data_IF_087941912206
#
_entry.id   IF_087941912206
#
_cell.length_a   1.000
_cell.length_b   1.000
_cell.length_c   1.000
_cell.angle_alpha   90.00
_cell.angle_beta   90.00
_cell.angle_gamma   90.00
#
_symmetry.space_group_name_H-M   'P 1'
#
loop_
_entity.id
_entity.type
_entity.pdbx_description
1 polymer ?
#
# COMPACT_ATOMS: atom_id res chain seq x y z
N UNK A 1 -19.10 -13.86 -37.89
CA UNK A 1 -19.51 -13.98 -36.46
C UNK A 1 -20.71 -12.91 -36.18
N UNK A 2 -21.54 -13.81 -35.98
CA UNK A 2 -23.05 -12.18 -35.72
C UNK A 2 -22.92 -11.25 -34.57
N UNK A 3 -23.33 -10.54 -34.72
CA UNK A 3 -23.18 -8.87 -33.95
C UNK A 3 -23.78 -10.20 -32.22
N UNK A 4 -24.40 -10.86 -32.18
CA UNK A 4 -25.03 -10.70 -30.74
C UNK A 4 -23.54 -11.65 -30.14
N UNK A 5 -22.73 -12.05 -31.06
CA UNK A 5 -21.95 -12.85 -30.44
C UNK A 5 -21.02 -11.71 -29.71
N UNK A 6 -20.26 -10.95 -30.77
CA UNK A 6 -19.74 -9.91 -30.68
C UNK A 6 -19.95 -8.73 -29.38
N UNK A 7 -21.26 -8.77 -29.19
CA UNK A 7 -21.86 -7.76 -28.27
C UNK A 7 -21.50 -8.93 -26.94
N UNK A 8 -21.59 -9.87 -26.68
CA UNK A 8 -21.62 -10.93 -25.73
C UNK A 8 -20.27 -10.38 -25.05
N UNK A 9 -19.09 -10.25 -26.14
CA UNK A 9 -18.09 -10.59 -25.31
C UNK A 9 -17.64 -9.72 -25.48
N UNK A 10 -17.61 -8.66 -25.82
CA UNK A 10 -17.29 -6.82 -25.31
C UNK A 10 -18.34 -6.33 -23.88
N UNK A 11 -19.42 -7.33 -23.29
CA UNK A 11 -19.92 -6.92 -22.48
C UNK A 11 -19.10 -7.81 -21.07
N UNK A 12 -18.54 -9.41 -21.91
CA UNK A 12 -17.79 -9.72 -20.40
C UNK A 12 -16.63 -9.10 -20.27
N UNK A 13 -16.05 -8.63 -21.60
CA UNK A 13 -14.56 -7.45 -21.50
C UNK A 13 -14.85 -6.51 -20.56
N UNK A 14 -15.82 -5.88 -20.64
CA UNK A 14 -16.06 -4.55 -19.78
C UNK A 14 -16.84 -5.02 -18.58
N UNK A 15 -16.95 -6.24 -18.10
CA UNK A 15 -17.36 -6.43 -17.01
C UNK A 15 -15.79 -6.52 -16.12
N UNK A 16 -15.13 -7.68 -16.96
CA UNK A 16 -13.54 -7.97 -16.24
C UNK A 16 -12.94 -6.64 -16.08
N UNK A 17 -12.65 -5.84 -16.54
CA UNK A 17 -12.14 -4.46 -16.60
C UNK A 17 -12.47 -3.64 -15.94
N UNK A 18 -14.47 -3.60 -15.22
CA UNK A 18 -14.43 -3.30 -14.03
C UNK A 18 -14.12 -3.69 -12.56
N UNK A 19 -14.25 -5.15 -12.35
CA UNK A 19 -13.80 -6.05 -11.88
C UNK A 19 -12.00 -5.75 -11.32
N UNK A 20 -11.37 -5.72 -12.41
CA UNK A 20 -10.08 -5.57 -12.01
C UNK A 20 -9.62 -3.72 -11.79
N UNK A 21 -10.42 -2.96 -13.00
CA UNK A 21 -10.39 -1.83 -11.81
C UNK A 21 -11.12 -1.39 -10.62
N UNK A 22 -11.62 -2.28 -9.96
CA UNK A 22 -12.66 -2.27 -8.72
C UNK A 22 -11.19 -2.45 -7.45
N UNK A 23 -10.49 -3.97 -7.97
CA UNK A 23 -9.35 -4.28 -7.34
C UNK A 23 -8.14 -3.71 -7.07
N UNK A 24 -8.00 -2.81 -8.27
CA UNK A 24 -6.58 -2.18 -8.25
C UNK A 24 -6.75 -0.50 -7.74
N UNK A 25 -7.73 -0.10 -7.77
CA UNK A 25 -8.38 1.28 -6.84
C UNK A 25 -7.79 1.37 -5.18
N UNK A 26 -6.88 2.20 -5.38
CA UNK A 26 -5.88 2.45 -4.16
C UNK A 26 -7.53 3.51 -3.43
N UNK A 27 -8.73 3.86 -3.53
CA UNK A 27 -9.36 4.16 -2.75
C UNK A 27 -10.26 3.36 -2.15
N UNK A 28 -10.21 2.55 -1.98
CA UNK A 28 -10.75 1.40 -1.01
C UNK A 28 -10.08 1.32 0.32
N UNK A 29 -8.61 1.75 -0.26
CA UNK A 29 -8.00 1.68 0.90
C UNK A 29 -7.20 2.78 1.17
N UNK A 30 -6.68 3.47 2.00
CA UNK A 30 -5.63 4.62 1.70
C UNK A 30 -4.50 4.44 0.99
N UNK A 31 -4.13 5.35 -0.16
CA UNK A 31 -3.25 4.80 -0.72
C UNK A 31 -1.71 4.89 0.15
N UNK A 32 -0.68 3.98 0.15
CA UNK A 32 0.38 3.96 0.75
C UNK A 32 0.97 5.17 0.31
N UNK A 33 1.14 5.57 1.62
CA UNK A 33 2.27 7.39 1.63
C UNK A 33 3.67 7.15 2.17
N UNK A 34 4.34 7.76 2.24
CA UNK A 34 5.47 7.39 1.91
C UNK A 34 5.96 8.81 3.67
N UNK A 35 5.72 7.80 4.57
CA UNK A 35 6.50 8.78 5.97
C UNK A 35 8.05 8.64 6.14
N UNK A 36 8.23 10.21 6.27
CA UNK A 36 9.59 10.42 6.94
C UNK A 36 10.02 9.54 8.28
N UNK A 37 11.01 9.44 8.83
CA UNK A 37 11.46 8.97 10.02
C UNK A 37 10.65 9.40 11.15
N UNK A 38 10.82 10.74 11.02
CA UNK A 38 9.88 11.42 12.34
C UNK A 38 8.34 11.25 12.13
N UNK A 39 7.91 11.38 11.09
CA UNK A 39 6.60 11.58 10.57
C UNK A 39 6.16 9.07 11.34
N UNK A 40 6.70 8.76 10.92
CA UNK A 40 6.61 7.68 11.45
C UNK A 40 6.86 7.48 12.76
N UNK A 41 8.19 7.87 13.05
CA UNK A 41 8.33 7.51 14.24
C UNK A 41 7.24 8.33 15.35
N UNK A 42 6.91 9.40 14.61
CA UNK A 42 5.41 10.24 15.72
C UNK A 42 4.15 10.00 15.58
N UNK A 43 3.92 8.80 14.54
CA UNK A 43 2.63 8.10 14.27
C UNK A 43 2.90 6.99 15.09
N UNK A 44 3.58 6.21 15.66
CA UNK A 44 3.97 5.43 16.24
C UNK A 44 4.08 5.30 17.52
N UNK A 45 4.40 6.31 18.28
CA UNK A 45 4.36 7.18 19.45
C UNK A 45 5.95 6.75 20.03
N UNK A 46 6.88 6.42 19.26
CA UNK A 46 8.24 6.10 19.62
C UNK A 46 9.14 6.81 19.02
N UNK A 47 10.59 6.97 19.77
CA UNK A 47 11.73 7.67 19.41
C UNK A 47 12.13 7.27 18.24
N UNK A 48 12.86 8.04 16.96
CA UNK A 48 13.80 7.76 15.96
C UNK A 48 14.89 6.91 16.22
N UNK A 49 15.28 6.49 18.05
CA UNK A 49 16.50 5.50 17.93
C UNK A 49 15.58 4.31 17.81
N UNK A 50 14.20 3.85 18.28
CA UNK A 50 13.80 3.09 18.43
C UNK A 50 13.42 2.52 16.98
N UNK A 51 12.52 3.59 16.52
CA UNK A 51 12.03 2.96 14.97
C UNK A 51 13.73 2.23 13.90
N UNK A 52 14.74 3.05 14.40
CA UNK A 52 15.53 2.47 13.23
C UNK A 52 16.60 1.00 13.75
N UNK A 53 16.02 1.00 14.83
CA UNK A 53 15.99 -0.42 15.47
C UNK A 53 15.08 -1.35 14.88
N UNK A 54 13.89 -1.29 14.94
CA UNK A 54 12.52 -2.36 14.47
C UNK A 54 12.87 -2.14 12.73
N UNK A 55 13.29 -0.90 12.02
CA UNK A 55 13.58 -1.40 10.93
C UNK A 55 15.20 -2.30 10.25
N UNK A 56 15.78 -1.80 11.70
CA UNK A 56 17.32 -3.40 11.05
C UNK A 56 16.99 -4.09 11.88
N UNK A 57 15.97 -4.35 12.51
CA UNK A 57 15.64 -5.94 13.04
C UNK A 57 14.69 -6.55 12.37
N UNK A 58 13.78 -5.81 10.79
CA UNK A 58 13.11 -6.22 10.05
C UNK A 58 11.74 -6.23 10.51
N UNK A 59 11.18 -5.70 11.24
CA UNK A 59 9.77 -5.84 12.06
C UNK A 59 8.73 -4.78 11.07
N UNK A 60 9.60 -3.63 10.70
CA UNK A 60 9.20 -1.98 10.21
C UNK A 60 9.69 -2.31 8.68
N UNK A 61 9.02 -2.21 7.51
CA UNK A 61 9.19 -2.62 6.38
C UNK A 61 9.64 -0.82 6.01
N UNK A 62 10.81 -0.23 5.07
CA UNK A 62 11.27 0.78 4.91
C UNK A 62 11.94 0.74 3.41
N UNK A 63 11.63 2.21 3.03
CA UNK A 63 11.87 2.27 1.26
C UNK A 63 13.10 3.60 1.37
N UNK A 64 14.45 3.01 0.68
CA UNK A 64 15.00 3.97 0.51
C UNK A 64 14.94 4.82 -1.49
N UNK A 65 14.57 6.14 -1.05
CA UNK A 65 14.43 6.93 -2.31
C UNK A 65 15.72 8.42 -1.86
N UNK A 66 16.84 7.69 -2.71
CA UNK A 66 17.90 8.33 -3.05
C UNK A 66 18.69 8.46 -2.07
N UNK A 67 18.54 9.32 -0.76
CA UNK A 67 19.49 9.45 0.38
C UNK A 67 18.52 9.57 1.72
N UNK A 68 17.29 9.32 1.55
CA UNK A 68 16.28 9.62 2.63
C UNK A 68 15.45 8.05 2.75
N UNK A 69 15.44 7.38 3.67
CA UNK A 69 14.49 6.25 4.10
C UNK A 69 13.32 6.87 4.43
N UNK A 70 12.33 5.83 3.88
CA UNK A 70 10.84 6.22 4.21
C UNK A 70 10.18 4.95 4.23
N UNK A 71 8.68 5.40 5.40
CA UNK A 71 8.11 4.07 5.82
C UNK A 71 6.64 4.03 5.08
N UNK A 72 6.62 3.15 4.35
CA UNK A 72 5.25 3.41 4.14
C UNK A 72 3.95 3.30 5.34
N UNK A 73 3.05 4.09 4.94
CA UNK A 73 1.90 4.13 5.87
C UNK A 73 1.23 2.41 6.35
N UNK A 74 1.37 1.53 5.46
CA UNK A 74 0.63 0.04 5.18
C UNK A 74 1.67 -0.26 6.80
N UNK A 75 3.10 0.01 6.35
CA UNK A 75 3.81 -0.98 7.43
C UNK A 75 3.38 -0.01 9.11
N UNK A 76 2.96 0.99 9.12
CA UNK A 76 2.91 1.97 10.21
C UNK A 76 1.29 1.04 10.66
N UNK A 77 0.99 0.94 9.92
CA UNK A 77 -0.83 -0.04 10.14
C UNK A 77 -0.61 -1.26 10.33
N UNK A 78 0.33 -1.87 9.87
CA UNK A 78 0.39 -3.42 10.44
C UNK A 78 0.94 -3.76 11.85
N UNK A 79 2.08 -2.29 12.14
CA UNK A 79 2.75 -2.74 13.82
C UNK A 79 1.55 -1.75 14.40
N UNK A 80 0.90 -0.96 14.41
CA UNK A 80 -0.26 -0.52 15.14
C UNK A 80 -1.86 -1.22 15.66
N UNK A 81 -1.84 -2.73 14.64
CA UNK A 81 -2.57 -3.34 14.67
C UNK A 81 -2.31 -4.31 14.96
N UNK A 82 -0.88 -4.30 15.96
CA UNK A 82 -0.34 -5.44 16.75
C UNK A 82 0.07 -6.56 15.65
N UNK A 83 0.29 -6.37 14.56
CA UNK A 83 0.65 -7.36 13.51
C UNK A 83 2.21 -7.03 13.36
N UNK A 84 2.84 -8.34 14.10
CA UNK A 84 4.59 -8.55 13.63
C UNK A 84 4.83 -9.29 12.39
#
# INVERSE_FOLDING_TARGET
MSDRLRAAVMELVEALRDEIAAEARPSEREPDRLLSIAEAARALGIGRSALYSEISARRIRSVKVGRRRLVPSSAINEVASGRS
#
